data_IF_270318973770
#
_entry.id   IF_270318973770
#
_cell.length_a   1.000
_cell.length_b   1.000
_cell.length_c   1.000
_cell.angle_alpha   90.00
_cell.angle_beta   90.00
_cell.angle_gamma   90.00
#
_symmetry.space_group_name_H-M   'P 1'
#
loop_
_entity.id
_entity.type
_entity.pdbx_description
1 polymer ?
#
# COMPACT_ATOMS: atom_id res chain seq x y z
N UNK A 1 -10.59 6.96 1.56
CA UNK A 1 -11.70 6.50 3.00
C UNK A 1 -10.52 6.51 4.01
N UNK A 2 -10.47 6.62 5.28
CA UNK A 2 -9.72 6.71 6.21
C UNK A 2 -10.60 5.93 7.47
N UNK A 3 -10.66 4.41 8.04
CA UNK A 3 -11.07 4.07 9.03
C UNK A 3 -10.25 3.86 10.04
N UNK A 4 -10.49 4.41 11.58
CA UNK A 4 -9.61 3.68 12.70
C UNK A 4 -10.74 3.05 13.48
N UNK A 5 -9.57 1.76 13.77
CA UNK A 5 -10.57 0.84 14.75
C UNK A 5 -9.55 0.88 16.25
N UNK A 6 -10.69 1.10 17.19
CA UNK A 6 -9.46 0.52 18.49
C UNK A 6 -9.54 -1.08 18.80
N UNK A 7 -8.31 -1.19 18.82
CA UNK A 7 -8.19 -2.68 19.67
C UNK A 7 -7.45 -2.94 21.06
N UNK A 8 -7.64 -3.73 21.57
CA UNK A 8 -6.88 -3.95 22.99
C UNK A 8 -5.38 -3.78 22.96
N UNK A 9 -4.63 -3.99 21.65
CA UNK A 9 -3.12 -4.22 21.38
C UNK A 9 -2.97 -2.83 21.00
N UNK A 10 -3.98 -1.80 20.69
CA UNK A 10 -4.04 -0.82 19.55
C UNK A 10 -4.45 0.25 18.99
N UNK A 11 -4.72 1.78 18.34
CA UNK A 11 -5.17 2.34 17.33
C UNK A 11 -4.62 1.38 15.93
N UNK A 12 -5.31 0.90 15.39
CA UNK A 12 -5.26 0.30 13.76
C UNK A 12 -6.33 1.32 13.03
N UNK A 13 -5.30 2.07 12.22
CA UNK A 13 -5.92 2.61 10.70
C UNK A 13 -6.16 1.87 9.68
N UNK A 14 -6.86 1.79 9.15
CA UNK A 14 -7.33 1.33 7.70
C UNK A 14 -7.66 2.31 6.37
N UNK A 15 -6.79 2.73 5.67
CA UNK A 15 -7.09 3.45 4.42
C UNK A 15 -7.46 2.48 3.34
N UNK A 16 -8.36 3.19 2.40
CA UNK A 16 -9.00 2.83 1.16
C UNK A 16 -8.56 3.61 -0.10
N UNK A 17 -7.56 3.60 -0.74
CA UNK A 17 -7.22 4.65 -1.98
C UNK A 17 -7.81 4.08 -3.51
N UNK A 18 -8.10 5.23 -4.34
CA UNK A 18 -8.34 4.76 -5.19
C UNK A 18 -7.90 5.79 -6.45
N UNK A 19 -6.91 5.52 -7.49
CA UNK A 19 -6.18 6.19 -8.59
C UNK A 19 -6.69 6.25 -9.52
N UNK A 20 -6.57 7.34 -10.18
CA UNK A 20 -7.85 7.12 -11.77
C UNK A 20 -6.83 7.06 -12.67
N UNK A 21 -7.12 5.91 -13.97
CA UNK A 21 -6.00 5.99 -15.00
C UNK A 21 -5.93 7.18 -15.29
N UNK A 22 -6.35 7.98 -15.26
CA UNK A 22 -5.99 9.63 -15.57
C UNK A 22 -5.53 10.66 -14.93
N UNK A 23 -5.65 10.22 -13.58
CA UNK A 23 -5.17 11.45 -12.44
C UNK A 23 -3.83 10.63 -12.66
N UNK A 24 -3.16 12.19 -11.94
CA UNK A 24 -1.81 12.00 -12.06
C UNK A 24 -1.75 11.26 -10.50
N UNK A 25 -0.47 9.94 -10.45
CA UNK A 25 -0.53 9.40 -9.20
C UNK A 25 0.39 10.12 -8.17
N UNK A 26 1.34 11.06 -8.33
CA UNK A 26 1.89 11.42 -7.71
C UNK A 26 0.89 13.06 -6.58
N UNK A 27 -0.18 12.97 -6.72
CA UNK A 27 -1.26 13.62 -5.85
C UNK A 27 -1.59 12.25 -5.29
N UNK A 28 -1.90 11.28 -5.63
CA UNK A 28 -2.28 10.22 -4.74
C UNK A 28 -1.25 10.10 -3.72
N UNK A 29 0.11 9.81 -4.28
CA UNK A 29 1.13 9.44 -3.26
C UNK A 29 1.70 10.52 -2.48
N UNK A 30 1.41 12.31 -2.87
CA UNK A 30 1.40 12.89 -1.50
C UNK A 30 -0.05 13.11 -0.50
N UNK A 31 -1.08 12.66 -0.99
CA UNK A 31 -2.40 12.39 -0.32
C UNK A 31 -2.21 11.39 0.78
N UNK A 32 -0.97 10.02 0.49
CA UNK A 32 -1.07 8.94 1.11
C UNK A 32 0.08 9.27 1.96
N UNK A 33 1.26 10.32 1.45
CA UNK A 33 1.88 10.62 2.43
C UNK A 33 1.84 10.91 3.80
N UNK A 34 0.79 12.21 3.49
CA UNK A 34 0.51 12.50 4.60
C UNK A 34 -0.33 11.91 5.59
N UNK A 35 -0.85 10.72 4.92
CA UNK A 35 -2.09 10.17 6.12
C UNK A 35 -0.39 8.97 6.54
N UNK A 36 0.52 8.49 6.26
CA UNK A 36 1.88 8.12 6.54
C UNK A 36 2.15 8.37 8.19
N UNK A 37 2.46 9.94 7.76
CA UNK A 37 3.25 10.47 8.15
C UNK A 37 2.08 11.00 9.80
N UNK A 38 0.93 11.63 9.83
CA UNK A 38 0.14 11.43 10.53
C UNK A 38 0.05 10.50 11.44
N UNK A 39 -0.23 9.21 11.16
CA UNK A 39 -0.18 7.79 11.66
C UNK A 39 0.97 6.92 12.48
N UNK A 40 2.03 7.75 12.27
CA UNK A 40 3.48 6.71 12.93
C UNK A 40 3.30 6.21 14.16
N UNK A 41 2.35 6.40 14.76
CA UNK A 41 2.37 5.37 16.37
C UNK A 41 0.93 4.63 16.28
N UNK A 42 0.42 5.07 14.77
CA UNK A 42 -0.36 3.47 14.89
C UNK A 42 -0.41 2.60 13.80
N UNK A 43 -1.37 0.84 14.14
CA UNK A 43 -0.76 0.27 13.01
C UNK A 43 -1.60 0.84 11.61
N UNK A 44 -1.00 0.24 10.74
CA UNK A 44 -1.43 0.94 8.96
C UNK A 44 -1.43 0.16 7.99
N UNK A 45 -3.14 -0.30 7.71
CA UNK A 45 -3.15 -1.04 6.82
C UNK A 45 -4.03 -0.56 5.72
N UNK A 46 -2.94 -0.25 3.90
CA UNK A 46 -3.54 0.05 3.40
C UNK A 46 -4.13 -0.71 2.04
N UNK A 47 -5.34 -0.60 1.50
CA UNK A 47 -5.82 -1.08 0.46
C UNK A 47 -5.60 0.15 -0.95
N UNK A 48 -5.55 -0.28 -2.12
CA UNK A 48 -5.47 0.50 -2.56
C UNK A 48 -6.11 0.05 -4.75
N UNK A 49 -6.58 0.46 -5.35
CA UNK A 49 -6.53 0.48 -6.85
C UNK A 49 -5.58 1.67 -7.20
N UNK A 50 -4.77 0.93 -7.70
CA UNK A 50 -3.76 2.20 -7.87
C UNK A 50 -3.48 2.64 -9.47
N UNK A 51 -4.07 1.39 -10.33
CA UNK A 51 -4.12 1.51 -12.12
C UNK A 51 -2.31 1.69 -12.11
N UNK A 52 -1.80 0.85 -11.19
CA UNK A 52 -0.29 0.97 -11.50
C UNK A 52 0.10 -0.61 -12.17
N UNK A 53 0.91 -0.86 -12.89
CA UNK A 53 1.52 -2.25 -13.56
C UNK A 53 2.57 -2.35 -12.73
N UNK A 54 3.05 -3.41 -11.90
CA UNK A 54 4.42 -3.75 -11.27
C UNK A 54 4.28 -5.08 -11.12
N UNK A 55 5.36 -5.84 -11.07
CA UNK A 55 6.28 -7.08 -11.47
C UNK A 55 6.10 -7.70 -9.98
N UNK A 56 6.43 -6.60 -8.90
CA UNK A 56 5.73 -7.11 -7.16
C UNK A 56 4.92 -7.48 -7.12
N UNK A 57 3.67 -6.95 -7.86
CA UNK A 57 2.15 -7.40 -7.25
C UNK A 57 1.43 -8.05 -8.56
N UNK A 58 2.53 -8.76 -9.57
CA UNK A 58 1.91 -9.93 -10.80
C UNK A 58 1.58 -9.30 -11.90
N UNK A 59 2.45 -8.08 -12.44
CA UNK A 59 2.42 -7.89 -13.94
C UNK A 59 3.36 -8.37 -14.68
N UNK A 60 3.94 -8.32 -15.92
CA UNK A 60 4.75 -8.61 -16.55
C UNK A 60 5.89 -7.61 -16.68
N UNK A 61 5.57 -6.10 -16.52
CA UNK A 61 6.10 -5.39 -16.77
C UNK A 61 5.96 -4.25 -16.04
N UNK A 62 6.64 -3.37 -15.22
CA UNK A 62 6.26 -1.92 -14.96
C UNK A 62 6.49 -1.00 -15.53
N UNK A 63 4.97 -0.03 -14.66
CA UNK A 63 4.85 1.15 -15.62
C UNK A 63 5.33 2.72 -14.46
N UNK A 64 5.30 3.54 -15.22
CA UNK A 64 5.40 5.01 -14.79
C UNK A 64 4.77 4.90 -12.99
N UNK A 65 3.81 4.52 -13.44
CA UNK A 65 2.93 5.06 -11.88
C UNK A 65 3.46 3.72 -10.93
N UNK A 66 3.66 2.37 -11.35
CA UNK A 66 4.31 1.32 -10.22
C UNK A 66 5.88 1.80 -10.06
N UNK A 67 6.59 2.24 -10.26
CA UNK A 67 8.09 3.16 -10.27
C UNK A 67 7.92 4.10 -9.25
N UNK A 68 6.58 4.93 -9.65
CA UNK A 68 6.48 6.04 -8.46
C UNK A 68 6.06 5.24 -7.21
N UNK A 69 5.38 4.49 -7.17
CA UNK A 69 4.58 3.83 -5.91
C UNK A 69 5.86 2.84 -5.01
N UNK A 70 6.38 2.65 -6.17
CA UNK A 70 7.62 1.69 -5.62
C UNK A 70 8.41 2.09 -4.90
N UNK A 71 9.25 3.65 -5.41
CA UNK A 71 9.82 4.66 -4.12
C UNK A 71 9.20 4.96 -3.43
N UNK A 72 7.50 5.07 -3.54
CA UNK A 72 7.12 5.86 -2.11
C UNK A 72 7.08 4.68 -1.09
N UNK A 73 6.88 3.05 -1.13
CA UNK A 73 7.14 1.98 -0.54
C UNK A 73 8.13 1.94 0.15
N UNK A 74 9.34 1.98 -0.93
CA UNK A 74 10.41 1.86 -0.36
C UNK A 74 11.30 2.80 0.40
N UNK A 75 10.96 4.26 0.45
CA UNK A 75 10.99 5.32 1.38
C UNK A 75 10.16 5.32 2.40
N UNK A 76 9.15 4.40 2.48
CA UNK A 76 8.33 4.33 3.87
C UNK A 76 8.82 3.05 4.59
N UNK A 77 7.73 3.19 5.66
CA UNK A 77 7.86 1.77 6.31
C UNK A 77 7.11 0.96 6.04
N UNK A 78 6.36 0.58 4.61
CA UNK A 78 5.43 0.00 4.38
C UNK A 78 5.89 -1.37 4.06
N UNK A 79 5.43 -2.49 4.10
CA UNK A 79 5.13 -3.33 3.75
C UNK A 79 4.20 -3.93 2.38
N UNK A 80 4.66 -4.48 1.58
CA UNK A 80 3.62 -4.83 0.44
C UNK A 80 3.36 -6.42 0.82
N UNK A 81 2.11 -6.33 1.17
CA UNK A 81 1.43 -7.98 1.40
C UNK A 81 0.64 -8.34 -0.43
N UNK A 82 1.36 -8.00 -1.01
CA UNK A 82 1.08 -8.43 -2.56
C UNK A 82 1.75 -10.14 -2.48
N UNK A 83 1.08 -11.06 -2.81
CA UNK A 83 1.41 -12.18 -2.85
C UNK A 83 1.61 -12.41 -4.74
N UNK A 84 2.81 -12.14 -5.52
CA UNK A 84 2.97 -12.24 -6.84
C UNK A 84 2.01 -13.28 -7.81
N UNK A 85 1.59 -14.58 -7.23
CA UNK A 85 1.23 -15.80 -7.49
C UNK A 85 -0.36 -16.14 -6.99
N UNK A 86 -0.82 -14.73 -6.32
CA UNK A 86 -2.10 -15.20 -6.01
C UNK A 86 -3.41 -15.15 -7.13
N UNK A 87 -2.97 -14.82 -7.96
CA UNK A 87 -4.22 -14.76 -9.54
C UNK A 87 -4.31 -13.03 -9.68
N UNK A 88 -5.20 -12.95 -10.95
CA UNK A 88 -5.42 -11.86 -11.06
C UNK A 88 -6.73 -11.45 -10.35
N UNK A 89 -6.43 -10.01 -10.00
CA UNK A 89 -7.38 -8.76 -8.77
C UNK A 89 -8.52 -8.58 -10.16
N UNK A 90 -8.16 -8.05 -11.45
CA UNK A 90 -8.98 -7.78 -12.05
C UNK A 90 -9.24 -8.48 -13.21
N UNK A 91 -10.50 -8.48 -13.81
CA UNK A 91 -10.84 -9.33 -15.30
C UNK A 91 -11.71 -8.62 -15.69
N UNK A 92 -11.81 -8.11 -17.26
CA UNK A 92 -12.99 -8.06 -18.21
C UNK A 92 -12.35 -9.04 -19.27
N UNK A 93 -13.74 -9.12 -20.65
CA UNK A 93 -13.83 -9.24 -21.47
C UNK A 93 -12.25 -9.25 -22.76
N UNK A 94 -12.02 -8.12 -22.32
CA UNK A 94 -10.78 -8.05 -23.42
C UNK A 94 -9.52 -7.15 -22.19
N UNK A 95 -9.26 -7.80 -20.78
CA UNK A 95 -8.43 -7.00 -20.13
C UNK A 95 -8.22 -7.65 -18.82
N UNK A 96 -7.04 -8.03 -18.34
CA UNK A 96 -6.67 -8.81 -17.39
C UNK A 96 -5.59 -7.78 -16.39
N UNK A 97 -5.59 -7.87 -15.04
CA UNK A 97 -4.28 -7.17 -14.56
C UNK A 97 -4.78 -7.34 -12.92
N UNK A 98 -3.48 -6.90 -12.18
CA UNK A 98 -3.74 -7.07 -10.80
C UNK A 98 -3.84 -5.54 -10.17
N UNK A 99 -3.87 -4.62 -10.81
CA UNK A 99 -3.82 -2.81 -10.03
C UNK A 99 -4.42 -2.89 -8.51
N UNK A 100 -4.37 -3.57 -8.10
CA UNK A 100 -5.28 -3.67 -6.38
C UNK A 100 -3.54 -3.49 -5.94
N UNK A 101 -3.27 -2.95 -4.79
CA UNK A 101 -2.21 -2.41 -3.99
C UNK A 101 -2.82 -3.10 -2.41
N UNK A 102 -2.10 -3.86 -1.90
CA UNK A 102 -2.03 -3.76 -0.31
C UNK A 102 -0.67 -3.70 0.31
N UNK A 103 -0.26 -2.85 1.45
CA UNK A 103 0.19 -2.73 2.06
C UNK A 103 -0.05 -2.55 3.47
N UNK A 104 1.18 -2.79 4.34
CA UNK A 104 0.78 -2.61 5.89
C UNK A 104 2.14 -2.52 6.71
N UNK A 105 2.07 -1.64 7.73
CA UNK A 105 2.61 -1.01 8.71
C UNK A 105 2.38 -0.91 10.17
N UNK A 106 3.49 -1.53 11.05
CA UNK A 106 3.32 -1.74 12.58
C UNK A 106 3.78 -0.23 13.39
N UNK A 107 3.34 0.08 14.32
CA UNK A 107 4.45 1.09 15.29
C UNK A 107 6.21 0.93 15.00
N UNK A 108 6.41 2.33 15.46
CA UNK A 108 8.24 1.90 15.57
C UNK A 108 7.91 1.70 16.61
N UNK A 109 7.66 1.71 17.74
CA UNK A 109 7.42 0.99 19.34
C UNK A 109 7.39 -0.48 19.27
N UNK A 110 6.50 -1.10 18.22
CA UNK A 110 6.23 -2.90 18.17
C UNK A 110 7.72 -3.20 17.26
N UNK A 111 8.53 -2.36 16.23
CA UNK A 111 9.47 -2.86 15.84
C UNK A 111 11.04 -2.87 16.56
N UNK A 112 11.16 -2.31 17.86
CA UNK A 112 12.07 -2.34 19.02
C UNK A 112 11.82 -3.22 19.56
N UNK A 113 10.48 -4.44 19.74
CA UNK A 113 10.38 -5.30 20.62
C UNK A 113 10.64 -6.68 19.70
N UNK A 114 10.92 -6.82 18.05
CA UNK A 114 11.04 -7.64 17.42
C UNK A 114 12.25 -7.68 17.39
N UNK A 115 12.97 -6.60 17.23
CA UNK A 115 15.06 -6.58 16.95
C UNK A 115 15.73 -5.82 17.91
N UNK A 116 15.11 -5.75 18.97
CA UNK A 116 15.94 -5.45 20.38
C UNK A 116 15.98 -6.84 20.91
N UNK A 117 16.07 -8.34 20.65
CA UNK A 117 16.28 -9.22 21.02
C UNK A 117 17.07 -10.24 20.58
N UNK A 118 18.41 -9.07 20.42
CA UNK A 118 20.10 -9.80 20.28
C UNK A 118 20.84 -9.58 20.81
#
# INVERSE_FOLDING_TARGET
MAIKIQTSIGPLSIISIYSSLYSDIQDTIQDISQFVTSLTQESLLIGADMNSHSTLWGYPNDNPRANAMEDFISSTKLHLLNVKDAGLTFQKHNAKGAPDLKAFNWPTSFEYNILGSS
#
